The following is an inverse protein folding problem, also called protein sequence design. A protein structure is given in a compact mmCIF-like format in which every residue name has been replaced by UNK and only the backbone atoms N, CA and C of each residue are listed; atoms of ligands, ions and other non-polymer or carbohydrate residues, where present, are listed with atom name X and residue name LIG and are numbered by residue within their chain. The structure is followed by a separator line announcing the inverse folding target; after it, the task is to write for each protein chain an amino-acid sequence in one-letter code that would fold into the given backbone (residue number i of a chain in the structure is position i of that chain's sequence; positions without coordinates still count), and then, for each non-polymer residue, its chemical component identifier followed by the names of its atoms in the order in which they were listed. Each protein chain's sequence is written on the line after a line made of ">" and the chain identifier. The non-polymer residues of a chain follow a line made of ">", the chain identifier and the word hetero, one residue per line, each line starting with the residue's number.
data_IF_033912704355
#
_entry.id   IF_033912704355
#
_cell.length_a   1.000
_cell.length_b   1.000
_cell.length_c   1.000
_cell.angle_alpha   90.00
_cell.angle_beta   90.00
_cell.angle_gamma   90.00
#
_symmetry.space_group_name_H-M   'P 1'
#
loop_
_entity.id
_entity.type
_entity.pdbx_description
1 polymer ?
#
# COMPACT_ATOMS: atom_id res chain seq x y z
N UNK A 1 11.41 -8.63 -8.90
CA UNK A 1 10.38 -7.26 -8.17
C UNK A 1 10.84 -7.90 -6.41
N UNK A 2 11.20 -9.21 -5.77
CA UNK A 2 11.05 -8.84 -4.46
C UNK A 2 12.41 -8.00 -3.60
N UNK A 3 13.28 -7.87 -4.57
CA UNK A 3 14.67 -7.27 -3.99
C UNK A 3 14.36 -5.38 -4.40
N UNK A 4 13.39 -5.17 -4.97
CA UNK A 4 12.73 -3.92 -4.98
C UNK A 4 11.86 -3.58 -3.92
N UNK A 5 11.02 -4.34 -3.83
CA UNK A 5 10.30 -4.26 -2.99
C UNK A 5 10.79 -3.95 -0.98
N UNK A 6 11.37 -5.12 -1.19
CA UNK A 6 12.32 -4.72 0.13
C UNK A 6 13.00 -3.76 0.26
N UNK A 7 13.98 -3.23 -0.96
CA UNK A 7 14.71 -1.86 -0.77
C UNK A 7 13.63 -0.27 -0.22
N UNK A 8 12.04 -0.38 -0.79
CA UNK A 8 11.37 0.04 -0.18
C UNK A 8 10.46 0.12 1.05
N UNK A 9 10.81 -1.02 1.54
CA UNK A 9 10.41 -1.38 3.01
C UNK A 9 12.12 -1.00 3.76
N UNK A 10 13.15 -1.04 3.38
CA UNK A 10 14.17 -0.71 4.11
C UNK A 10 14.05 0.80 4.07
N UNK A 11 13.58 1.32 3.07
CA UNK A 11 13.23 2.84 2.83
C UNK A 11 12.58 3.73 4.30
N UNK A 12 11.44 2.92 4.16
CA UNK A 12 10.70 3.41 5.03
C UNK A 12 11.29 2.85 6.62
N UNK A 13 11.53 1.74 6.85
CA UNK A 13 12.01 1.33 8.24
C UNK A 13 13.34 2.99 8.24
N UNK A 14 14.13 3.18 7.75
CA UNK A 14 14.91 4.53 7.67
C UNK A 14 14.17 5.51 8.15
N UNK A 15 13.11 5.90 7.52
CA UNK A 15 12.30 6.81 7.38
C UNK A 15 11.60 7.20 8.68
N UNK A 16 11.01 6.11 9.37
CA UNK A 16 10.46 5.45 10.24
C UNK A 16 11.40 6.21 11.78
N UNK A 17 12.67 4.92 11.68
CA UNK A 17 13.99 5.20 12.52
C UNK A 17 13.95 6.75 12.73
N UNK A 18 14.13 7.57 11.94
CA UNK A 18 14.39 8.91 12.02
C UNK A 18 13.51 10.27 12.07
N UNK A 19 12.70 9.80 11.82
CA UNK A 19 11.11 10.82 12.45
C UNK A 19 10.39 11.49 11.15
N UNK A 20 11.03 10.90 10.27
CA UNK A 20 10.40 11.21 8.66
C UNK A 20 9.10 10.75 8.22
N UNK A 21 8.10 11.36 9.27
CA UNK A 21 6.95 10.42 9.12
C UNK A 21 6.00 10.39 7.99
N UNK A 22 5.90 11.69 7.00
CA UNK A 22 5.37 12.16 5.16
C UNK A 22 6.45 10.86 4.60
N UNK A 23 7.43 10.70 4.90
CA UNK A 23 8.08 10.06 4.11
C UNK A 23 8.19 8.54 3.87
N UNK A 24 8.29 8.23 5.66
CA UNK A 24 7.70 6.29 5.83
C UNK A 24 6.27 6.42 4.90
N UNK A 25 5.81 7.07 5.15
CA UNK A 25 3.45 6.61 5.01
C UNK A 25 4.04 6.66 3.28
N UNK A 26 4.59 7.61 2.89
CA UNK A 26 5.11 7.61 1.10
C UNK A 26 5.89 6.20 0.94
N UNK A 27 6.54 6.07 1.28
CA UNK A 27 7.22 4.73 0.82
C UNK A 27 6.50 3.35 1.32
N UNK A 28 5.52 3.31 2.16
CA UNK A 28 4.65 2.48 2.86
C UNK A 28 3.69 1.85 1.41
N UNK A 29 3.11 3.28 1.30
CA UNK A 29 2.11 3.03 0.07
C UNK A 29 2.42 2.94 -1.33
N UNK A 30 4.15 3.01 -1.55
CA UNK A 30 4.37 2.71 -3.14
C UNK A 30 4.87 1.36 -2.63
N UNK A 31 4.93 0.78 -1.26
CA UNK A 31 5.45 -0.70 -0.96
C UNK A 31 3.91 -1.41 -1.29
N UNK A 32 3.07 -0.82 -0.57
CA UNK A 32 2.33 -1.89 -0.93
C UNK A 32 1.37 -1.56 -2.62
N UNK A 33 1.53 -0.65 -3.27
CA UNK A 33 1.22 -0.51 -4.50
C UNK A 33 2.35 -1.48 -5.49
N UNK A 34 3.23 -1.66 -5.30
CA UNK A 34 4.41 -2.73 -6.11
C UNK A 34 3.37 -4.07 -5.34
N UNK A 35 3.46 -4.60 -4.29
CA UNK A 35 2.57 -5.53 -3.39
C UNK A 35 1.75 -6.24 -4.49
N UNK A 36 0.61 -5.26 -4.42
CA UNK A 36 -1.01 -5.43 -5.07
C UNK A 36 -1.15 -5.52 -6.68
N UNK A 37 0.40 -4.86 -7.43
CA UNK A 37 0.49 -4.89 -8.90
C UNK A 37 1.15 -6.43 -8.50
N UNK A 38 2.31 -6.70 -8.20
CA UNK A 38 2.88 -8.09 -8.61
C UNK A 38 1.80 -9.48 -8.26
N UNK A 39 0.97 -9.41 -7.12
CA UNK A 39 0.09 -10.42 -6.68
C UNK A 39 -0.90 -10.39 -8.00
N UNK A 40 -1.06 -9.22 -8.56
CA UNK A 40 -2.87 -9.31 -9.23
C UNK A 40 -1.73 -9.54 -10.32
N UNK A 41 -0.64 -9.70 -11.06
CA UNK A 41 -0.10 -9.83 -12.28
C UNK A 41 0.53 -11.61 -11.74
N UNK A 42 0.78 -12.36 -11.07
CA UNK A 42 0.90 -13.37 -10.78
C UNK A 42 -0.19 -14.83 -10.31
N UNK A 43 -1.64 -13.90 -9.90
CA UNK A 43 -2.42 -14.29 -9.69
C UNK A 43 -3.29 -14.82 -10.71
N UNK A 44 -3.76 -13.38 -11.34
CA UNK A 44 -4.53 -13.15 -11.79
C UNK A 44 -4.40 -12.32 -12.65
N UNK A 45 -3.55 -11.89 -14.00
CA UNK A 45 -3.22 -10.90 -14.48
C UNK A 45 -4.56 -10.14 -15.05
N UNK A 46 -5.33 -11.27 -15.69
CA UNK A 46 -6.79 -10.85 -16.52
C UNK A 46 -8.19 -9.88 -15.56
N UNK A 47 -7.52 -9.63 -14.07
CA UNK A 47 -8.38 -8.50 -13.27
C UNK A 47 -7.79 -6.69 -13.67
N UNK A 48 -6.58 -6.80 -14.40
CA UNK A 48 -6.18 -5.16 -14.45
C UNK A 48 -7.42 -5.11 -16.42
N UNK A 49 -7.87 -5.73 -16.86
CA UNK A 49 -8.66 -5.28 -17.76
C UNK A 49 -8.67 -4.53 -18.37
N UNK A 50 -7.03 -4.99 -19.48
CA UNK A 50 -6.54 -3.68 -20.08
C UNK A 50 -6.28 -2.76 -19.59
N UNK A 51 -5.72 -2.15 -18.25
CA UNK A 51 -5.30 -1.06 -17.94
C UNK A 51 -3.77 -1.12 -18.15
N UNK A 52 -2.87 -0.30 -18.41
CA UNK A 52 -2.03 -0.38 -18.24
C UNK A 52 -1.06 -0.59 -17.32
N UNK A 53 -0.59 -1.85 -16.95
CA UNK A 53 0.12 -1.50 -15.56
C UNK A 53 0.63 -0.10 -14.58
N UNK A 54 1.41 0.74 -15.63
CA UNK A 54 2.12 1.97 -15.74
C UNK A 54 1.61 3.32 -14.60
N UNK A 55 0.32 2.98 -15.41
CA UNK A 55 -0.95 4.42 -15.19
C UNK A 55 -1.66 3.81 -13.90
N UNK A 56 -1.60 2.85 -13.31
CA UNK A 56 -2.56 2.04 -12.19
C UNK A 56 -2.04 2.66 -10.94
N UNK A 57 -2.90 3.21 -10.44
CA UNK A 57 -2.55 3.37 -9.10
C UNK A 57 -3.30 2.74 -7.77
N UNK A 58 -2.17 3.11 -6.73
CA UNK A 58 -2.49 1.97 -5.46
C UNK A 58 -4.05 1.58 -4.94
N UNK A 59 -5.21 2.78 -5.04
CA UNK A 59 -6.28 2.58 -4.85
C UNK A 59 -7.18 2.00 -5.94
N UNK A 60 -6.92 1.56 -7.28
CA UNK A 60 -7.33 1.12 -8.07
C UNK A 60 -6.88 -0.71 -7.52
N UNK A 61 -5.04 -0.72 -7.44
CA UNK A 61 -4.96 -2.00 -6.55
C UNK A 61 -6.02 -2.67 -5.74
N UNK A 62 -6.22 -1.75 -4.77
CA UNK A 62 -6.53 -2.35 -3.51
C UNK A 62 -8.63 -2.69 -3.74
N UNK A 63 -9.00 -1.86 -4.70
CA UNK A 63 -10.25 -1.84 -5.00
C UNK A 63 -10.48 -3.25 -5.82
N UNK A 64 -9.37 -3.75 -6.64
CA UNK A 64 -9.00 -5.02 -7.54
C UNK A 64 -8.76 -5.80 -6.54
N UNK A 65 -8.04 -5.73 -5.12
CA UNK A 65 -7.50 -6.80 -4.96
C UNK A 65 -8.58 -7.53 -3.72
N UNK A 66 -9.64 -6.69 -3.22
CA UNK A 66 -10.72 -6.52 -2.66
C UNK A 66 -11.65 -7.36 -2.98
N UNK A 67 -12.07 -6.95 -4.31
CA UNK A 67 -13.62 -7.92 -5.42
C UNK A 67 -12.75 -9.40 -5.44
N UNK A 68 -11.48 -9.54 -5.75
CA UNK A 68 -11.24 -10.74 -5.64
C UNK A 68 -10.74 -11.46 -4.30
N UNK A 69 -11.60 -10.88 -3.51
CA UNK A 69 -11.80 -11.86 -1.70
C UNK A 69 -9.94 -11.90 -1.43
N UNK A 70 -9.16 -11.01 -1.87
CA UNK A 70 -7.87 -11.39 -1.62
C UNK A 70 -7.35 -10.47 -0.06
N UNK A 71 -8.22 -9.76 0.03
CA UNK A 71 -7.75 -8.78 0.95
C UNK A 71 -9.52 -8.07 1.47
N UNK A 72 -10.04 -8.07 3.00
CA UNK A 72 -10.82 -7.97 3.80
C UNK A 72 -11.24 -6.78 3.51
N UNK A 73 -12.76 -6.56 4.05
CA UNK A 73 -13.43 -4.87 3.83
C UNK A 73 -12.98 -4.13 4.70
N UNK A 74 -12.42 -4.44 5.91
CA UNK A 74 -11.52 -3.61 6.96
C UNK A 74 -10.37 -2.86 6.50
N UNK A 75 -9.83 -3.99 6.05
CA UNK A 75 -7.93 -3.51 5.18
C UNK A 75 -8.33 -2.67 3.96
N UNK A 76 -9.30 -3.01 2.92
CA UNK A 76 -10.07 -2.19 1.86
C UNK A 76 -9.95 -0.72 2.67
N UNK A 77 -11.12 -1.03 3.45
CA UNK A 77 -11.07 0.85 4.08
C UNK A 77 -10.12 1.71 4.98
N UNK A 78 -9.36 0.97 4.98
CA UNK A 78 -8.23 1.16 6.14
C UNK A 78 -7.50 1.83 5.19
N UNK A 79 -7.06 0.92 4.11
CA UNK A 79 -5.73 1.42 3.18
C UNK A 79 -6.22 2.72 2.47
N UNK A 80 -7.60 2.98 2.27
CA UNK A 80 -7.92 4.23 1.66
C UNK A 80 -6.96 5.06 2.23
N UNK A 81 -7.50 5.45 3.75
CA UNK A 81 -7.00 6.10 4.68
C UNK A 81 -4.86 6.19 4.29
N UNK A 82 -4.56 5.47 3.90
CA UNK A 82 -2.78 5.09 3.89
C UNK A 82 -3.19 6.21 1.78
N UNK A 83 -3.69 5.68 1.43
CA UNK A 83 -4.12 6.75 -0.20
C UNK A 83 -4.25 7.98 0.22
N UNK A 84 -4.85 8.66 1.30
CA UNK A 84 -5.08 10.04 1.35
C UNK A 84 -3.48 10.35 2.15
N UNK A 85 -2.67 10.00 3.04
CA UNK A 85 -2.10 10.43 3.98
C UNK A 85 -0.43 10.67 2.76
N UNK A 86 -0.27 9.45 1.90
CA UNK A 86 0.55 9.46 0.73
C UNK A 86 0.68 10.89 -0.16
N UNK A 87 -0.32 11.37 -0.33
CA UNK A 87 -0.57 12.59 -1.21
C UNK A 87 0.17 13.72 0.04
N UNK A 88 0.06 13.64 1.58
CA UNK A 88 1.04 14.82 2.03
C UNK A 88 2.37 14.70 1.60
N UNK A 89 2.90 14.12 0.26
CA UNK A 89 4.29 14.43 -0.04
C UNK A 89 3.95 16.29 -0.85
N UNK A 90 3.07 16.45 -1.43
CA UNK A 90 2.11 17.67 -1.53
C UNK A 90 1.79 18.79 -0.31
N UNK A 91 3.11 19.91 -0.40
CA UNK A 91 2.84 20.59 0.75
C UNK A 91 1.56 21.54 1.01
N UNK A 92 1.12 22.06 -0.50
CA UNK A 92 -0.38 22.37 -0.17
C UNK A 92 -1.36 21.62 0.47
N UNK A 93 -0.96 20.40 0.54
CA UNK A 93 -2.20 19.36 1.10
C UNK A 93 -2.17 19.75 2.66
N UNK A 94 -1.29 19.56 3.08
CA UNK A 94 -0.78 19.70 4.67
C UNK A 94 -1.00 21.31 5.02
N UNK A 95 -1.02 22.39 3.92
CA UNK A 95 -1.25 23.85 4.63
C UNK A 95 -2.89 23.43 4.58
N UNK A 96 -3.42 23.23 3.44
CA UNK A 96 -4.97 23.15 3.71
C UNK A 96 -5.88 22.44 4.70
N UNK A 97 -5.00 21.41 4.90
CA UNK A 97 -5.74 20.28 6.13
C UNK A 97 -5.31 20.97 6.90
N UNK A 98 -4.64 21.43 7.55
CA UNK A 98 -4.00 22.32 8.78
C UNK A 98 -3.62 20.99 10.11
N UNK A 99 -2.88 19.88 9.00
CA UNK A 99 -2.40 18.77 10.13
C UNK A 99 -1.25 18.35 9.36
N UNK A 100 0.03 17.83 9.98
CA UNK A 100 0.88 17.50 9.86
C UNK A 100 1.03 15.85 10.37
N UNK A 101 1.05 15.05 9.31
CA UNK A 101 1.05 13.51 9.74
C UNK A 101 2.57 13.14 10.51
N UNK A 102 2.14 12.76 11.83
CA UNK A 102 2.90 12.25 13.06
C UNK A 102 3.41 11.01 12.61
N UNK A 103 4.07 10.50 14.44
CA UNK A 103 4.47 9.23 14.49
C UNK A 103 3.50 8.17 14.76
N UNK A 104 2.18 8.54 15.13
CA UNK A 104 1.32 8.08 15.50
C UNK A 104 0.27 7.85 14.51
N UNK A 105 0.16 8.47 13.05
CA UNK A 105 -0.55 8.53 11.74
C UNK A 105 0.57 7.51 10.84
N UNK A 106 1.68 7.68 11.11
CA UNK A 106 2.76 6.57 10.35
C UNK A 106 2.12 5.69 11.44
N UNK A 107 2.27 5.15 12.73
CA UNK A 107 2.17 3.58 13.08
C UNK A 107 0.92 2.98 12.79
N UNK A 108 -0.31 3.98 12.54
CA UNK A 108 -1.46 3.43 12.44
C UNK A 108 -1.81 3.01 10.74
N UNK A 109 -0.91 3.88 9.78
CA UNK A 109 -0.37 3.84 8.39
C UNK A 109 0.25 2.28 8.13
N UNK A 110 1.32 1.82 9.07
CA UNK A 110 2.10 0.55 9.10
C UNK A 110 1.39 -0.75 9.33
N UNK A 111 0.48 0.19 10.39
CA UNK A 111 -0.53 -1.52 11.12
C UNK A 111 -1.44 -1.76 9.70
N UNK A 112 -1.98 -1.11 8.98
CA UNK A 112 -2.75 -1.00 7.88
C UNK A 112 -2.16 -1.92 6.72
N UNK A 113 -0.82 -1.38 6.26
CA UNK A 113 -0.33 -2.16 5.77
C UNK A 113 0.37 -3.70 5.80
N UNK A 114 0.54 -3.60 7.03
CA UNK A 114 0.77 -4.96 7.68
C UNK A 114 -0.58 -5.91 7.07
N UNK A 115 -1.78 -5.53 7.78
CA UNK A 115 -2.88 -6.60 7.72
C UNK A 115 -3.00 -6.36 6.41
N UNK A 116 -3.05 -5.63 5.24
CA UNK A 116 -3.48 -5.76 3.96
C UNK A 116 -2.11 -6.94 3.18
N UNK A 117 -1.28 -7.28 4.07
CA UNK A 117 0.03 -8.45 3.21
C UNK A 117 -0.16 -9.54 4.17
N UNK A 118 -0.85 -9.40 5.02
CA UNK A 118 -1.38 -10.72 5.99
C UNK A 118 -2.72 -11.28 5.39
N UNK A 119 -3.47 -10.34 4.72
CA UNK A 119 -5.07 -10.67 4.25
C UNK A 119 -4.16 -11.33 2.50
N UNK A 120 -3.36 -10.68 2.03
CA UNK A 120 -2.88 -11.45 0.95
C UNK A 120 -2.18 -12.84 1.08
N UNK A 121 -1.35 -12.85 2.23
CA UNK A 121 -0.92 -14.03 2.62
C UNK A 121 -1.89 -15.26 2.83
N UNK A 122 -2.96 -15.22 4.19
CA UNK A 122 -3.63 -15.99 4.22
C UNK A 122 -4.48 -16.53 3.25
N UNK A 123 -4.94 -15.45 2.01
CA UNK A 123 -5.38 -15.76 0.32
C UNK A 123 -4.97 -16.21 -0.72
N UNK A 124 -3.46 -16.50 -0.39
CA UNK A 124 -2.42 -17.65 -1.46
C UNK A 124 -3.23 -18.78 -1.67
N UNK A 125 -3.98 -18.57 -3.12
CA UNK A 125 -4.07 -20.48 -3.60
C UNK A 125 -2.99 -21.66 -2.42
N UNK A 126 -3.66 -22.43 -2.22
CA UNK A 126 -3.01 -23.27 -1.60
C UNK A 126 -2.37 -23.95 -3.12
N UNK A 127 -1.20 -23.75 -3.26
CA UNK A 127 0.21 -24.59 -4.09
C UNK A 127 -0.45 -26.10 -4.11
N UNK A 128 -1.72 -26.81 -5.83
CA UNK A 128 -1.38 -27.78 -5.83
C UNK A 128 -0.28 -28.46 -5.61
N UNK A 129 -0.95 -29.73 -4.65
CA UNK A 129 0.06 -31.04 -3.96
C UNK A 129 0.33 -31.73 -4.92
#
# INVERSE_FOLDING_TARGET
>A
MAALLQRRLDEARTCYANGAHVAAIIMLGSLLEGVLLTVIEERDASLLSNKDPNFIGLKALIDICHQAGWIDVDMERFSQAVCKYRNFVHPRREFREAHTPDRDTLTVSWYVVNGALNDLAASQPEADA
#
